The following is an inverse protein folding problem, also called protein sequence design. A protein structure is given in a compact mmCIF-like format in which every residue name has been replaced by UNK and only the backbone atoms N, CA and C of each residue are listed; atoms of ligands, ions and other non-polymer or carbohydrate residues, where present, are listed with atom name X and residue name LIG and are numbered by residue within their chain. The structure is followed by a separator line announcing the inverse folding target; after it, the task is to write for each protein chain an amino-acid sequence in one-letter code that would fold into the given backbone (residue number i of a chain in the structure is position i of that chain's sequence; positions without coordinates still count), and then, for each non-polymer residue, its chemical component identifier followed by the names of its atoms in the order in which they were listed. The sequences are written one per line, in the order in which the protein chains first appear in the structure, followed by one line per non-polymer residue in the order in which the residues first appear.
data_IF_940950587413
#
_entry.id   IF_940950587413
#
_cell.length_a   1.000
_cell.length_b   1.000
_cell.length_c   1.000
_cell.angle_alpha   90.00
_cell.angle_beta   90.00
_cell.angle_gamma   90.00
#
_symmetry.space_group_name_H-M   'P 1'
#
loop_
_entity.id
_entity.type
_entity.pdbx_description
1 polymer ?
#
# COMPACT_ATOMS: atom_id res chain seq x y z
N UNK A 1 3.26 13.36 14.72
CA UNK A 1 4.47 12.35 13.99
C UNK A 1 4.02 12.77 12.38
N UNK A 2 5.35 13.19 12.10
CA UNK A 2 5.27 13.47 10.20
C UNK A 2 5.37 12.01 9.54
N UNK A 3 4.72 11.75 8.47
CA UNK A 3 4.32 11.06 7.56
C UNK A 3 4.48 11.65 6.20
N UNK A 4 5.86 10.64 5.16
CA UNK A 4 5.66 11.31 3.78
C UNK A 4 5.76 10.19 3.00
N UNK A 5 4.47 10.06 2.03
CA UNK A 5 4.37 9.04 1.27
C UNK A 5 4.54 9.45 -0.20
N UNK A 6 5.00 9.09 -1.17
CA UNK A 6 5.16 9.17 -2.47
C UNK A 6 5.05 8.09 -3.44
N UNK A 7 3.87 8.38 -4.48
CA UNK A 7 3.41 8.07 -5.62
C UNK A 7 2.72 8.52 -6.36
N UNK A 8 1.98 7.53 -7.15
CA UNK A 8 1.17 8.13 -8.28
C UNK A 8 -0.59 7.78 -7.69
N UNK A 9 -0.82 9.25 -8.15
CA UNK A 9 -2.55 9.37 -8.02
C UNK A 9 -3.23 9.06 -9.49
N UNK A 10 -3.82 8.53 -9.58
CA UNK A 10 -4.75 7.80 -10.31
C UNK A 10 -5.82 8.31 -10.27
N UNK A 11 -6.91 9.14 -11.22
CA UNK A 11 -8.17 8.81 -11.83
C UNK A 11 -8.91 7.32 -11.70
N UNK A 12 -9.93 7.47 -10.93
CA UNK A 12 -10.67 6.05 -10.64
C UNK A 12 -11.62 5.93 -11.50
N UNK A 13 -12.11 5.20 -12.44
CA UNK A 13 -13.36 5.33 -13.22
C UNK A 13 -14.12 3.86 -13.06
N UNK A 14 -15.32 3.54 -12.95
CA UNK A 14 -16.14 2.45 -12.39
C UNK A 14 -17.37 2.82 -12.82
N UNK A 15 -17.92 1.42 -12.92
CA UNK A 15 -19.35 1.69 -13.12
C UNK A 15 -20.23 1.31 -11.54
N UNK A 16 -21.22 1.88 -11.71
CA UNK A 16 -22.06 1.93 -10.22
C UNK A 16 -22.31 0.30 -9.85
N UNK A 17 -22.06 0.06 -8.68
CA UNK A 17 -22.41 -1.24 -8.45
C UNK A 17 -21.89 -2.26 -9.33
N UNK A 18 -22.80 -3.65 -9.28
CA UNK A 18 -21.68 -4.50 -9.89
C UNK A 18 -21.70 -4.88 -11.67
N UNK A 19 -22.26 -3.67 -12.32
CA UNK A 19 -22.26 -3.54 -13.75
C UNK A 19 -20.94 -3.64 -14.23
N UNK A 20 -21.43 -3.78 -15.68
CA UNK A 20 -19.84 -4.61 -16.41
C UNK A 20 -19.81 -3.38 -17.35
N UNK A 21 -18.55 -2.93 -17.71
CA UNK A 21 -18.39 -1.93 -18.73
C UNK A 21 -18.78 -1.57 -20.07
N UNK A 22 -19.25 -3.04 -20.28
CA UNK A 22 -19.95 -3.03 -21.88
C UNK A 22 -21.54 -2.92 -21.42
N UNK A 23 -22.31 -2.68 -20.22
CA UNK A 23 -23.29 -1.96 -20.02
C UNK A 23 -23.41 -1.08 -19.48
N UNK A 24 -22.51 -0.69 -18.69
CA UNK A 24 -22.55 1.23 -17.94
C UNK A 24 -22.44 2.18 -19.02
N UNK A 25 -23.31 3.09 -18.73
CA UNK A 25 -23.71 4.08 -19.10
C UNK A 25 -22.87 5.64 -18.86
N UNK A 26 -22.85 5.10 -17.45
CA UNK A 26 -22.07 6.26 -17.07
C UNK A 26 -21.01 5.56 -15.61
N UNK A 27 -20.18 6.43 -15.24
CA UNK A 27 -18.92 5.79 -14.80
C UNK A 27 -18.81 6.67 -13.14
N UNK A 28 -18.73 6.47 -11.99
CA UNK A 28 -18.20 6.98 -11.25
C UNK A 28 -16.81 7.35 -11.27
N UNK A 29 -16.48 8.74 -10.34
CA UNK A 29 -15.06 9.25 -10.83
C UNK A 29 -14.69 9.69 -9.52
N UNK A 30 -13.49 8.77 -9.62
CA UNK A 30 -13.07 9.12 -8.05
C UNK A 30 -11.23 9.03 -8.62
N UNK A 31 -10.86 8.70 -7.20
CA UNK A 31 -9.20 8.92 -7.00
C UNK A 31 -8.66 8.16 -6.03
N UNK A 32 -7.63 7.39 -6.67
CA UNK A 32 -6.95 6.59 -6.42
C UNK A 32 -5.39 6.01 -6.20
N UNK A 33 -4.78 5.29 -5.72
CA UNK A 33 -3.59 5.31 -5.47
C UNK A 33 -2.57 4.80 -4.27
N UNK A 34 -1.36 4.10 -4.72
CA UNK A 34 -1.39 2.69 -3.35
C UNK A 34 -0.72 4.10 -2.13
N UNK A 35 0.03 4.68 -2.67
CA UNK A 35 0.84 5.49 -1.54
C UNK A 35 -0.27 7.07 -0.80
N UNK A 36 -1.29 7.14 -2.12
CA UNK A 36 -2.03 8.31 -1.78
C UNK A 36 -3.05 7.72 -0.65
N UNK A 37 -3.54 6.39 -0.87
CA UNK A 37 -4.09 5.29 0.00
C UNK A 37 -3.99 5.16 1.31
N UNK A 38 -2.55 5.27 1.82
CA UNK A 38 -2.13 5.25 2.63
C UNK A 38 -1.62 6.20 3.30
N UNK A 39 -1.46 7.41 2.85
CA UNK A 39 -1.27 8.80 3.20
C UNK A 39 -2.86 9.11 3.99
N UNK A 40 -4.24 9.09 3.26
CA UNK A 40 -5.61 8.92 3.76
C UNK A 40 -5.88 8.38 4.84
N UNK A 41 -5.17 7.09 4.99
CA UNK A 41 -5.62 6.34 6.25
C UNK A 41 -4.69 6.98 7.64
N UNK A 42 -3.52 7.17 7.28
CA UNK A 42 -2.54 7.96 8.45
C UNK A 42 -3.29 9.07 8.65
N UNK A 43 -3.68 10.33 7.98
CA UNK A 43 -4.19 11.45 7.87
C UNK A 43 -5.74 11.26 9.11
N UNK A 44 -6.37 10.25 8.51
CA UNK A 44 -7.50 9.60 9.20
C UNK A 44 -7.25 9.24 10.22
N UNK A 45 -6.43 8.40 10.72
CA UNK A 45 -5.73 8.13 12.37
C UNK A 45 -4.90 9.08 13.20
N UNK A 46 -5.17 10.53 12.67
CA UNK A 46 -4.63 11.66 13.56
C UNK A 46 -3.29 12.20 12.77
N UNK A 47 -2.57 11.34 12.21
CA UNK A 47 -1.12 11.65 11.80
C UNK A 47 -1.03 12.74 10.92
N UNK A 48 -0.21 13.51 11.15
CA UNK A 48 0.71 14.63 10.20
C UNK A 48 0.84 14.00 8.74
N UNK A 49 0.39 13.45 7.55
CA UNK A 49 0.41 12.80 6.65
C UNK A 49 0.38 13.43 5.53
N UNK A 50 1.43 13.75 4.24
CA UNK A 50 2.03 14.18 3.16
C UNK A 50 2.17 13.18 2.48
N UNK A 51 1.40 13.79 1.26
CA UNK A 51 1.54 12.98 -0.12
C UNK A 51 2.09 13.99 -1.13
N UNK A 52 3.60 13.06 -1.77
CA UNK A 52 4.42 13.74 -2.80
C UNK A 52 3.72 13.04 -3.78
N UNK A 53 3.71 13.63 -5.25
CA UNK A 53 3.80 13.29 -6.58
C UNK A 53 4.10 14.69 -7.64
N UNK A 54 3.28 14.60 -8.34
CA UNK A 54 3.67 15.27 -9.83
C UNK A 54 2.07 15.08 -10.76
N UNK A 55 1.36 16.16 -10.81
CA UNK A 55 -0.11 16.19 -11.16
C UNK A 55 0.31 17.49 -11.90
N UNK A 56 -0.69 17.44 -13.28
CA UNK A 56 -0.94 18.76 -13.81
C UNK A 56 -1.51 19.26 -13.52
N UNK A 57 -1.87 21.13 -13.94
CA UNK A 57 -2.17 22.38 -13.47
C UNK A 57 -3.53 22.34 -13.77
N UNK A 58 -3.91 21.74 -14.45
CA UNK A 58 -5.52 21.86 -15.08
C UNK A 58 -6.22 21.32 -13.81
N UNK A 59 -7.45 21.45 -14.33
CA UNK A 59 -9.08 20.64 -13.55
C UNK A 59 -8.81 19.23 -13.12
N UNK A 60 -8.59 18.55 -13.54
CA UNK A 60 -8.82 17.18 -12.96
C UNK A 60 -7.31 16.93 -12.37
N UNK A 61 -6.21 17.69 -12.70
CA UNK A 61 -5.11 17.26 -11.46
C UNK A 61 -4.98 18.26 -10.40
N UNK A 62 -6.36 19.22 -10.48
CA UNK A 62 -6.65 20.25 -8.86
C UNK A 62 -8.11 18.84 -8.28
N UNK A 63 -8.86 18.38 -8.97
CA UNK A 63 -9.50 17.60 -8.42
C UNK A 63 -8.82 16.62 -8.07
N UNK A 64 -7.99 16.02 -8.32
CA UNK A 64 -7.02 14.85 -7.70
C UNK A 64 -6.39 15.64 -6.31
N UNK A 65 -5.31 16.62 -6.58
CA UNK A 65 -5.19 17.52 -4.92
C UNK A 65 -6.08 17.71 -4.02
N UNK A 66 -7.62 17.84 -4.23
CA UNK A 66 -8.69 17.98 -3.80
C UNK A 66 -9.17 17.04 -3.20
N UNK A 67 -8.87 16.11 -3.87
CA UNK A 67 -9.64 14.65 -3.26
C UNK A 67 -8.27 14.32 -1.81
N UNK A 68 -7.51 14.85 -2.13
CA UNK A 68 -6.39 14.52 -0.89
C UNK A 68 -7.03 15.51 0.45
N UNK A 69 -6.90 16.22 0.29
CA UNK A 69 -7.15 17.68 0.59
C UNK A 69 -8.06 17.52 1.13
N UNK A 70 -9.24 17.11 0.89
CA UNK A 70 -10.73 16.40 1.16
C UNK A 70 -10.41 15.48 2.96
N UNK A 71 -9.36 14.77 3.25
CA UNK A 71 -9.46 14.22 4.34
C UNK A 71 -7.54 14.84 5.06
N UNK A 72 -7.66 15.51 4.93
CA UNK A 72 -6.96 16.13 6.02
C UNK A 72 -5.60 15.99 5.10
N UNK A 73 -5.09 15.11 3.97
CA UNK A 73 -3.50 14.79 3.74
C UNK A 73 -3.07 16.16 3.30
N UNK A 74 -1.63 16.74 3.48
CA UNK A 74 -1.03 17.27 3.22
C UNK A 74 -0.33 17.69 1.73
N UNK A 75 -1.14 18.60 0.74
CA UNK A 75 -0.88 18.17 -0.64
C UNK A 75 0.15 19.48 -0.42
N UNK A 76 1.19 20.20 -0.14
CA UNK A 76 1.97 20.89 -0.50
C UNK A 76 3.16 20.90 -0.91
N UNK A 77 3.74 19.62 -0.87
CA UNK A 77 4.78 19.30 -2.00
C UNK A 77 4.32 18.44 -3.13
N UNK A 78 3.14 18.34 -3.72
CA UNK A 78 2.82 17.80 -4.70
C UNK A 78 3.27 19.32 -5.82
N UNK A 79 4.17 18.78 -6.64
CA UNK A 79 4.71 19.30 -7.98
C UNK A 79 3.49 19.56 -9.16
N UNK A 80 3.47 20.45 -9.51
CA UNK A 80 1.88 20.25 -10.31
C UNK A 80 3.09 20.91 -11.99
N UNK A 81 2.83 20.03 -13.09
CA UNK A 81 3.37 20.05 -13.95
C UNK A 81 2.81 18.65 -15.18
N UNK A 82 3.07 19.11 -15.95
CA UNK A 82 2.47 17.24 -16.44
C UNK A 82 1.34 17.91 -17.52
N UNK A 83 0.84 17.16 -18.25
CA UNK A 83 -0.30 16.91 -19.25
C UNK A 83 -1.20 16.14 -19.05
N UNK A 84 -0.82 14.88 -18.22
CA UNK A 84 -2.22 14.13 -17.69
C UNK A 84 -2.23 13.54 -16.52
N UNK A 85 -3.15 13.25 -16.10
CA UNK A 85 -3.46 12.41 -14.28
C UNK A 85 -3.47 10.84 -15.14
N UNK A 86 -2.71 9.97 -14.68
CA UNK A 86 -2.97 8.22 -14.68
C UNK A 86 -4.28 7.59 -14.60
N UNK A 87 -5.08 7.14 -15.36
CA UNK A 87 -6.65 6.31 -15.29
C UNK A 87 -6.13 4.61 -14.93
N UNK A 88 -7.50 4.87 -13.94
CA UNK A 88 -7.40 3.26 -14.30
C UNK A 88 -8.96 2.88 -14.15
N UNK A 89 -9.30 1.68 -14.88
CA UNK A 89 -11.03 1.65 -15.04
C UNK A 89 -10.94 0.13 -13.94
N UNK A 90 -12.43 -0.14 -12.83
CA UNK A 90 -12.11 -0.72 -12.26
C UNK A 90 -13.65 -1.26 -12.39
N UNK A 91 -13.72 -2.47 -12.91
CA UNK A 91 -14.96 -3.47 -12.74
C UNK A 91 -15.20 -4.66 -11.69
N UNK A 92 -15.83 -3.85 -10.81
CA UNK A 92 -16.20 -4.57 -9.21
C UNK A 92 -16.52 -6.00 -9.69
N UNK A 93 -15.78 -7.45 -9.26
CA UNK A 93 -16.17 -8.35 -9.33
C UNK A 93 -17.49 -9.25 -8.32
N UNK A 94 -17.87 -10.02 -8.54
CA UNK A 94 -18.86 -10.62 -7.68
C UNK A 94 -18.84 -12.30 -7.66
N UNK A 95 -19.21 -12.91 -6.68
CA UNK A 95 -18.71 -14.38 -6.51
C UNK A 95 -18.20 -14.48 -7.19
N UNK A 96 -18.26 -15.86 -8.61
CA UNK A 96 -17.22 -16.53 -9.12
C UNK A 96 -16.67 -15.21 -10.17
N UNK A 97 -16.97 -14.34 -10.35
CA UNK A 97 -16.73 -13.16 -11.43
C UNK A 97 -15.60 -12.14 -10.88
N UNK A 98 -14.70 -12.50 -11.17
CA UNK A 98 -13.18 -11.75 -10.83
C UNK A 98 -13.46 -10.08 -11.32
N UNK A 99 -12.70 -9.54 -10.58
CA UNK A 99 -13.07 -7.76 -10.77
C UNK A 99 -12.13 -7.87 -11.85
N UNK A 100 -11.77 -6.58 -12.83
CA UNK A 100 -10.96 -6.20 -14.25
C UNK A 100 -10.66 -5.24 -13.62
N UNK A 101 -9.55 -5.01 -13.68
CA UNK A 101 -8.65 -3.35 -13.89
C UNK A 101 -7.81 -3.32 -15.07
N UNK A 102 -8.33 -1.84 -15.74
CA UNK A 102 -7.48 -1.51 -17.00
C UNK A 102 -6.75 -0.43 -16.63
N UNK A 103 -5.21 -0.46 -17.06
CA UNK A 103 -4.78 0.93 -16.96
C UNK A 103 -4.61 1.84 -18.31
N UNK A 104 -4.72 2.89 -18.14
CA UNK A 104 -4.58 4.03 -19.19
C UNK A 104 -3.52 5.14 -18.24
N UNK A 105 -2.53 4.59 -17.92
CA UNK A 105 -1.32 5.67 -17.26
C UNK A 105 -0.70 6.14 -17.75
N UNK A 106 -0.18 5.51 -19.36
CA UNK A 106 1.08 6.15 -19.66
C UNK A 106 1.56 7.41 -19.81
N UNK A 107 2.40 8.26 -20.18
CA UNK A 107 2.74 9.25 -19.80
C UNK A 107 2.01 10.49 -18.76
N UNK A 108 1.46 9.43 -18.12
CA UNK A 108 1.51 10.46 -16.69
C UNK A 108 2.29 11.28 -16.20
N UNK A 109 1.61 12.52 -16.29
CA UNK A 109 2.80 13.59 -14.90
C UNK A 109 3.82 13.29 -14.15
N UNK A 110 3.59 11.75 -13.21
CA UNK A 110 4.46 11.53 -12.13
C UNK A 110 5.64 10.40 -12.78
N UNK A 111 5.18 9.98 -14.13
CA UNK A 111 5.94 8.83 -14.81
C UNK A 111 6.86 9.45 -16.15
N UNK A 112 6.67 11.26 -15.94
CA UNK A 112 7.65 11.59 -17.04
C UNK A 112 8.34 12.84 -15.98
N UNK A 113 7.93 12.20 -14.70
CA UNK A 113 8.96 13.86 -13.36
C UNK A 113 10.22 13.09 -13.44
N UNK A 114 11.36 14.20 -13.61
CA UNK A 114 12.31 14.20 -13.29
C UNK A 114 12.96 14.16 -12.18
N UNK A 115 14.41 13.61 -11.64
CA UNK A 115 15.08 14.06 -9.98
C UNK A 115 14.55 15.94 -9.40
N UNK A 116 14.58 16.72 -10.96
CA UNK A 116 14.92 17.87 -10.18
C UNK A 116 13.58 18.29 -9.65
N UNK A 117 12.55 17.53 -9.94
CA UNK A 117 11.19 18.17 -9.91
C UNK A 117 10.71 18.07 -8.03
N UNK A 118 11.56 17.42 -7.39
CA UNK A 118 11.50 17.31 -6.11
C UNK A 118 12.61 17.51 -5.20
N UNK A 119 12.70 18.65 -4.23
CA UNK A 119 13.27 19.03 -3.16
C UNK A 119 13.29 17.67 -1.94
N UNK A 120 14.01 17.28 -2.04
CA UNK A 120 14.21 15.71 -0.60
C UNK A 120 14.63 16.24 0.18
N UNK A 121 15.52 17.65 0.57
CA UNK A 121 15.92 18.18 1.60
C UNK A 121 15.06 18.71 2.54
N UNK A 122 14.12 19.55 1.78
CA UNK A 122 13.03 20.28 2.34
C UNK A 122 11.79 19.64 2.69
N UNK A 123 11.47 18.04 1.72
CA UNK A 123 10.46 17.26 1.91
C UNK A 123 10.71 16.95 3.24
N UNK A 124 11.67 15.77 3.69
CA UNK A 124 12.37 15.49 4.37
C UNK A 124 12.53 16.30 6.27
N UNK A 125 11.96 17.62 5.82
CA UNK A 125 12.30 18.51 6.97
C UNK A 125 11.21 18.12 8.32
N UNK A 126 11.92 17.57 9.23
CA UNK A 126 11.16 17.13 10.54
C UNK A 126 10.53 15.75 10.19
N UNK A 127 10.14 14.79 9.35
CA UNK A 127 9.46 13.79 9.18
C UNK A 127 10.50 13.06 9.63
N UNK A 128 9.26 11.71 9.89
CA UNK A 128 9.30 10.90 11.24
C UNK A 128 9.42 9.24 10.20
N UNK A 129 9.16 9.57 9.30
CA UNK A 129 8.34 8.12 8.35
C UNK A 129 8.12 8.66 7.27
N UNK A 130 8.89 7.12 6.29
CA UNK A 130 9.27 7.92 4.71
C UNK A 130 7.99 6.46 4.19
N UNK A 131 7.62 6.38 3.39
CA UNK A 131 6.62 5.25 2.71
C UNK A 131 6.24 5.63 1.29
N UNK A 132 7.12 4.41 0.54
CA UNK A 132 6.50 4.10 -0.91
C UNK A 132 6.30 2.88 -1.53
N UNK A 133 5.55 2.21 -2.85
CA UNK A 133 5.97 0.92 -2.82
C UNK A 133 6.57 0.64 -4.00
N UNK A 134 6.79 -0.50 -4.19
CA UNK A 134 7.43 -1.46 -5.55
C UNK A 134 6.49 -0.85 -6.93
N UNK A 135 5.65 -0.61 -6.88
CA UNK A 135 4.75 0.31 -8.41
C UNK A 135 5.26 1.54 -8.71
N UNK A 136 5.78 2.21 -7.75
CA UNK A 136 6.04 3.56 -7.84
C UNK A 136 7.61 3.88 -8.74
N UNK A 137 8.51 3.01 -8.47
CA UNK A 137 9.71 3.10 -9.41
C UNK A 137 9.40 1.97 -10.56
N UNK A 138 8.27 1.26 -10.75
CA UNK A 138 7.74 0.72 -12.25
C UNK A 138 7.37 1.28 -13.16
N UNK A 139 7.10 2.83 -12.83
CA UNK A 139 6.62 3.78 -13.78
C UNK A 139 7.74 4.01 -14.87
N UNK A 140 8.70 3.98 -14.53
CA UNK A 140 10.01 4.25 -15.48
C UNK A 140 11.64 4.43 -14.76
N UNK A 141 12.69 4.37 -15.62
CA UNK A 141 13.90 4.73 -14.66
C UNK A 141 13.94 5.67 -13.99
N UNK A 142 13.48 6.88 -14.74
CA UNK A 142 13.92 8.08 -14.05
C UNK A 142 12.96 8.05 -12.75
N UNK A 143 12.02 7.40 -12.55
CA UNK A 143 10.79 7.13 -11.31
C UNK A 143 11.96 6.64 -10.15
N UNK A 144 13.01 5.51 -10.71
CA UNK A 144 13.56 4.66 -9.90
C UNK A 144 14.86 5.76 -9.25
N UNK A 145 15.02 6.67 -10.14
CA UNK A 145 16.29 7.56 -9.88
C UNK A 145 15.86 8.67 -8.87
N UNK A 146 14.25 8.67 -8.73
CA UNK A 146 13.70 9.99 -7.86
C UNK A 146 13.44 8.85 -6.74
N UNK A 147 12.91 7.75 -6.65
CA UNK A 147 13.18 7.04 -5.64
C UNK A 147 13.97 6.74 -4.94
N UNK A 148 15.00 6.30 -5.38
CA UNK A 148 16.87 6.41 -5.08
C UNK A 148 17.13 7.57 -4.03
N UNK A 149 17.05 9.40 -4.43
CA UNK A 149 17.36 9.83 -3.83
C UNK A 149 16.34 10.16 -3.01
N UNK A 150 15.04 9.92 -2.69
CA UNK A 150 14.14 9.96 -1.79
C UNK A 150 14.74 9.25 -0.63
N UNK A 151 14.86 8.03 -0.90
CA UNK A 151 15.55 6.85 0.33
C UNK A 151 16.73 7.13 0.77
N UNK A 152 18.20 7.94 -0.08
CA UNK A 152 19.20 8.64 0.11
C UNK A 152 18.82 9.59 1.26
N UNK A 153 18.28 10.95 0.86
CA UNK A 153 17.21 11.87 1.82
C UNK A 153 16.94 11.46 3.04
N UNK A 154 15.38 10.56 2.74
CA UNK A 154 15.33 10.40 4.32
C UNK A 154 16.51 9.44 4.73
N UNK A 155 17.10 9.00 4.71
CA UNK A 155 18.36 8.04 5.72
C UNK A 155 19.17 9.24 6.09
N UNK A 156 19.61 10.51 4.96
CA UNK A 156 20.51 11.67 5.68
C UNK A 156 19.89 12.37 6.90
N UNK A 157 18.23 12.21 6.56
CA UNK A 157 17.18 12.77 7.77
C UNK A 157 16.94 11.97 9.07
N UNK A 158 17.88 10.90 9.14
CA UNK A 158 17.31 9.94 9.67
C UNK A 158 15.59 9.27 9.95
N UNK A 159 15.34 9.59 8.90
CA UNK A 159 13.97 9.13 8.77
C UNK A 159 13.53 6.98 8.70
N UNK A 160 12.34 6.85 9.15
CA UNK A 160 12.51 5.40 9.02
C UNK A 160 11.67 5.08 7.15
N UNK A 161 11.99 4.45 6.97
CA UNK A 161 11.56 4.06 5.63
C UNK A 161 11.23 2.20 5.40
N UNK A 162 9.99 2.42 4.92
CA UNK A 162 8.77 1.61 5.11
C UNK A 162 8.35 1.66 3.20
N UNK A 163 8.42 0.11 2.82
CA UNK A 163 8.27 -0.28 1.28
C UNK A 163 7.29 -1.36 1.46
N UNK A 164 6.39 -1.45 0.58
CA UNK A 164 5.51 -2.25 -0.15
C UNK A 164 5.95 -2.75 -1.25
N UNK A 165 6.37 -4.41 -1.57
CA UNK A 165 7.12 -4.37 -2.60
C UNK A 165 5.98 -4.42 -3.94
N UNK A 166 5.15 -5.06 -3.69
CA UNK A 166 3.83 -4.62 -4.67
C UNK A 166 4.24 -5.12 -6.14
N UNK A 167 4.42 -5.81 -6.09
CA UNK A 167 5.16 -6.23 -7.79
C UNK A 167 3.55 -6.42 -8.61
N UNK A 168 4.39 -5.55 -9.87
CA UNK A 168 3.21 -5.60 -11.33
C UNK A 168 4.02 -5.76 -12.49
N UNK A 169 3.63 -7.00 -12.91
CA UNK A 169 3.86 -7.71 -14.22
C UNK A 169 3.36 -6.88 -15.15
N UNK A 170 2.54 -6.15 -15.03
CA UNK A 170 2.26 -5.16 -15.98
C UNK A 170 3.23 -4.09 -16.39
N UNK A 171 3.89 -3.72 -15.73
CA UNK A 171 4.58 -1.80 -15.44
C UNK A 171 6.10 -2.76 -15.90
N UNK A 172 6.27 -4.39 -15.13
CA UNK A 172 8.18 -4.10 -15.49
C UNK A 172 8.16 -5.53 -15.26
N UNK A 173 9.39 -6.18 -16.01
CA UNK A 173 9.87 -7.90 -15.48
C UNK A 173 9.96 -8.12 -13.94
N UNK A 174 10.15 -9.64 -14.19
CA UNK A 174 10.83 -9.82 -12.98
C UNK A 174 12.14 -9.01 -12.66
N UNK A 175 13.10 -9.62 -13.57
CA UNK A 175 14.57 -8.95 -14.17
C UNK A 175 14.37 -7.20 -13.38
N UNK A 176 13.44 -6.71 -13.78
CA UNK A 176 14.05 -5.12 -13.56
C UNK A 176 13.18 -4.86 -12.24
N UNK A 177 12.46 -5.70 -12.01
CA UNK A 177 12.24 -5.23 -10.16
C UNK A 177 13.25 -5.75 -9.38
N UNK A 178 13.67 -6.84 -9.89
CA UNK A 178 14.86 -7.46 -9.00
C UNK A 178 16.31 -6.53 -8.86
N UNK A 179 16.53 -5.58 -10.55
CA UNK A 179 17.25 -4.97 -10.35
C UNK A 179 17.25 -3.40 -9.79
N UNK A 180 16.13 -2.79 -9.45
CA UNK A 180 15.49 -1.92 -9.19
C UNK A 180 15.40 -1.79 -7.36
N UNK A 181 14.71 -2.73 -7.25
CA UNK A 181 14.31 -3.44 -6.07
C UNK A 181 15.31 -3.73 -4.68
N UNK A 182 16.64 -4.12 -5.51
CA UNK A 182 17.38 -4.98 -4.63
C UNK A 182 18.63 -3.35 -4.64
N UNK A 183 18.34 -2.39 -5.12
CA UNK A 183 19.68 -1.33 -4.87
C UNK A 183 18.14 -0.17 -3.86
N UNK A 184 16.87 -0.27 -4.10
CA UNK A 184 16.47 0.56 -3.00
C UNK A 184 15.92 -0.12 -1.87
N UNK A 185 15.81 -1.26 -1.54
CA UNK A 185 15.74 -2.21 -0.59
C UNK A 185 16.67 -2.09 0.53
N UNK A 186 17.86 -1.77 0.09
CA UNK A 186 18.89 -1.70 1.15
C UNK A 186 18.67 -0.38 2.12
N UNK A 187 18.06 0.73 1.50
CA UNK A 187 17.39 2.02 2.15
C UNK A 187 16.22 1.96 2.92
N UNK A 188 15.82 0.56 3.10
CA UNK A 188 14.13 0.21 3.73
C UNK A 188 14.59 -0.62 5.11
N UNK A 189 13.75 -0.11 5.62
CA UNK A 189 13.96 -0.48 7.43
C UNK A 189 12.58 -1.66 7.68
N UNK A 190 11.87 -1.30 7.04
CA UNK A 190 10.25 -1.96 7.28
C UNK A 190 10.14 -2.40 5.59
N UNK A 191 9.83 -3.79 5.24
CA UNK A 191 9.30 -4.69 4.41
C UNK A 191 7.84 -4.87 4.30
N UNK A 192 7.06 -4.42 3.61
CA UNK A 192 5.88 -5.31 3.35
C UNK A 192 5.47 -6.46 2.03
N UNK A 193 5.11 -7.12 2.23
CA UNK A 193 5.15 -7.79 0.95
C UNK A 193 3.71 -9.02 1.46
N UNK A 194 3.56 -9.31 0.16
CA UNK A 194 2.73 -10.23 0.06
C UNK A 194 3.48 -11.59 -0.14
N UNK A 195 2.62 -13.07 -0.47
CA UNK A 195 3.06 -14.30 -0.93
C UNK A 195 3.53 -14.36 -1.46
N UNK A 196 3.78 -14.18 -2.72
CA UNK A 196 4.13 -13.59 -4.06
C UNK A 196 5.16 -12.98 -4.44
N UNK A 197 5.11 -11.96 -4.07
CA UNK A 197 6.31 -10.49 -4.01
C UNK A 197 7.76 -11.32 -3.81
N UNK A 198 7.89 -11.39 -2.51
CA UNK A 198 9.25 -12.09 -2.37
C UNK A 198 9.64 -13.27 -3.41
N UNK A 199 9.01 -13.91 -4.28
CA UNK A 199 9.50 -14.72 -5.30
C UNK A 199 9.54 -13.95 -6.40
N UNK A 200 8.53 -13.31 -7.07
CA UNK A 200 8.15 -12.23 -8.40
C UNK A 200 9.71 -11.31 -8.42
N UNK A 201 9.83 -10.60 -7.22
CA UNK A 201 10.66 -9.33 -6.76
C UNK A 201 12.44 -9.79 -7.12
N UNK A 202 12.44 -11.06 -5.71
CA UNK A 202 14.27 -11.65 -4.98
C UNK A 202 13.93 -12.78 -5.02
N UNK A 203 12.92 -13.56 -6.29
CA UNK A 203 13.26 -15.34 -6.19
C UNK A 203 13.51 -15.72 -4.69
N UNK A 204 12.99 -15.06 -3.95
CA UNK A 204 12.91 -15.87 -2.33
C UNK A 204 11.45 -16.52 -1.85
N UNK A 205 11.63 -17.80 -1.99
CA UNK A 205 10.89 -18.97 -1.76
C UNK A 205 10.91 -19.92 -0.48
N UNK A 206 9.22 -20.45 0.33
CA UNK A 206 9.94 -21.03 1.04
C UNK A 206 10.58 -22.11 0.79
N UNK A 207 11.41 -22.73 1.84
CA UNK A 207 11.88 -23.60 1.88
C UNK A 207 10.85 -24.84 1.69
N UNK A 208 11.25 -26.23 0.43
CA UNK A 208 9.79 -27.21 0.47
C UNK A 208 9.10 -27.84 1.07
N UNK A 209 7.72 -27.33 1.72
CA UNK A 209 7.81 -27.78 2.80
C UNK A 209 6.77 -28.09 2.18
N UNK A 210 5.62 -29.02 2.44
CA UNK A 210 4.37 -29.90 1.37
C UNK A 210 3.42 -28.40 1.10
N UNK A 211 3.36 -28.48 -0.32
CA UNK A 211 2.42 -27.18 -0.58
C UNK A 211 1.22 -27.91 -0.62
N UNK A 212 1.07 -29.24 -0.35
CA UNK A 212 -0.39 -30.00 -0.74
C UNK A 212 -1.43 -29.99 0.70
N UNK A 213 -2.15 -29.29 0.87
CA UNK A 213 -3.55 -29.03 1.53
C UNK A 213 -3.97 -28.09 1.57
N UNK A 214 -3.91 -26.78 1.29
CA UNK A 214 -4.21 -25.05 1.71
C UNK A 214 -4.10 -25.12 3.11
N UNK A 215 -3.60 -25.41 3.91
CA UNK A 215 -3.33 -24.79 5.29
C UNK A 215 -1.86 -23.72 5.19
N UNK A 216 -2.19 -22.44 4.63
CA UNK A 216 -1.21 -21.48 4.83
C UNK A 216 -0.04 -21.83 5.79
N UNK A 217 1.33 -22.41 4.89
CA UNK A 217 2.34 -23.10 6.02
C UNK A 217 3.06 -21.59 6.65
N UNK A 218 3.31 -21.83 8.06
CA UNK A 218 3.73 -20.57 9.23
C UNK A 218 4.84 -20.66 8.84
N UNK A 219 5.77 -21.83 8.59
CA UNK A 219 7.33 -22.16 9.02
C UNK A 219 7.74 -21.48 7.63
N UNK A 220 6.74 -22.08 6.28
CA UNK A 220 7.27 -21.19 5.26
C UNK A 220 7.42 -19.49 5.20
N UNK A 221 6.45 -18.89 5.43
CA UNK A 221 6.39 -17.60 5.58
C UNK A 221 7.35 -16.98 6.68
N UNK A 222 7.73 -17.95 7.85
CA UNK A 222 8.39 -17.24 8.76
C UNK A 222 10.13 -17.89 8.06
N UNK A 223 10.52 -18.74 6.95
CA UNK A 223 11.46 -18.30 6.62
C UNK A 223 11.37 -17.41 4.93
N UNK A 224 11.01 -16.95 4.68
CA UNK A 224 10.53 -15.93 3.64
C UNK A 224 10.77 -15.16 4.00
N UNK A 225 10.17 -14.45 5.63
CA UNK A 225 10.21 -13.31 5.99
C UNK A 225 12.48 -13.13 6.53
N UNK A 226 12.64 -14.27 7.54
CA UNK A 226 14.02 -14.39 7.69
C UNK A 226 14.96 -14.31 6.63
N UNK A 227 14.24 -14.72 5.62
CA UNK A 227 15.58 -14.60 4.43
C UNK A 227 15.60 -13.04 3.27
N UNK A 228 14.65 -12.50 3.43
CA UNK A 228 14.21 -10.97 3.42
C UNK A 228 15.15 -10.40 4.04
N UNK A 229 15.08 -10.11 5.69
CA UNK A 229 15.61 -9.41 6.93
C UNK A 229 16.88 -9.78 6.52
N UNK A 230 17.73 -10.83 6.62
CA UNK A 230 19.16 -11.48 6.18
C UNK A 230 19.75 -10.50 4.99
N UNK A 231 19.08 -10.36 3.86
CA UNK A 231 19.62 -10.19 2.48
C UNK A 231 19.43 -8.60 2.70
N UNK A 232 18.48 -8.11 3.45
CA UNK A 232 18.54 -6.42 3.11
C UNK A 232 18.43 -5.78 4.19
N UNK A 233 18.60 -6.39 5.63
CA UNK A 233 18.94 -5.78 6.77
C UNK A 233 17.81 -5.27 6.98
N UNK A 234 16.18 -5.42 7.16
CA UNK A 234 14.70 -4.64 7.30
C UNK A 234 15.02 -5.38 8.85
N UNK A 235 14.56 -4.05 9.72
CA UNK A 235 14.45 -4.38 11.21
C UNK A 235 12.87 -5.29 11.20
N UNK A 236 12.36 -4.85 10.00
CA UNK A 236 10.52 -6.11 9.91
C UNK A 236 10.23 -6.44 8.97
N UNK A 237 9.63 -7.22 8.69
CA UNK A 237 9.19 -7.85 7.91
C UNK A 237 7.62 -8.20 8.20
N UNK A 238 6.34 -7.88 7.26
CA UNK A 238 5.16 -7.48 7.42
C UNK A 238 4.76 -9.00 5.80
N UNK A 239 4.14 -9.81 6.19
CA UNK A 239 3.63 -10.63 5.33
C UNK A 239 2.07 -10.55 5.25
N UNK A 240 1.18 -10.00 4.45
CA UNK A 240 -0.25 -10.28 4.42
C UNK A 240 -0.65 -11.97 3.71
N UNK A 241 -1.37 -12.54 3.80
CA UNK A 241 -1.69 -13.52 3.65
C UNK A 241 -3.37 -13.59 3.45
N UNK A 242 -3.49 -13.81 2.05
CA UNK A 242 -4.73 -14.31 1.52
C UNK A 242 -5.61 -15.31 1.24
N UNK A 243 -6.50 -15.73 1.77
CA UNK A 243 -7.21 -16.73 1.19
C UNK A 243 -8.52 -16.59 0.21
N UNK A 244 -8.02 -17.09 -0.98
CA UNK A 244 -9.31 -16.22 -2.44
C UNK A 244 -10.09 -17.88 -1.90
N UNK A 245 -11.33 -17.25 -1.43
CA UNK A 245 -13.01 -17.95 -1.96
C UNK A 245 -13.48 -17.96 -3.01
N UNK A 246 -13.76 -16.22 -3.09
CA UNK A 246 -14.17 -15.86 -4.22
C UNK A 246 -13.87 -14.39 -4.41
N UNK A 247 -14.66 -13.90 -5.76
CA UNK A 247 -14.78 -12.07 -5.68
C UNK A 247 -15.25 -11.47 -4.16
N UNK A 248 -15.92 -12.42 -3.72
CA UNK A 248 -16.66 -11.68 -2.66
C UNK A 248 -16.20 -11.74 -1.14
N UNK A 249 -15.64 -13.12 -1.45
CA UNK A 249 -15.27 -13.48 0.03
C UNK A 249 -13.84 -14.71 0.14
N UNK A 250 -13.19 -13.78 1.27
CA UNK A 250 -11.62 -13.66 1.25
C UNK A 250 -11.21 -13.80 2.75
N UNK A 251 -10.47 -15.28 3.32
CA UNK A 251 -9.89 -15.08 4.68
C UNK A 251 -8.94 -14.05 4.67
N UNK A 252 -8.42 -13.14 5.65
CA UNK A 252 -7.37 -11.94 5.49
C UNK A 252 -6.89 -12.50 6.98
N UNK A 253 -5.15 -12.64 6.62
CA UNK A 253 -4.24 -12.05 7.98
C UNK A 253 -3.38 -11.65 7.75
N UNK A 254 -2.16 -11.60 8.69
CA UNK A 254 -1.27 -11.06 8.19
C UNK A 254 -0.06 -12.18 9.57
N UNK A 255 1.50 -12.16 8.99
CA UNK A 255 2.68 -12.22 10.35
C UNK A 255 3.21 -11.23 9.82
N UNK A 256 4.25 -10.32 10.81
CA UNK A 256 4.43 -9.79 11.63
C UNK A 256 6.40 -10.32 11.98
N UNK A 257 6.92 -10.01 11.12
CA UNK A 257 8.44 -10.59 12.10
C UNK A 257 9.20 -9.32 12.80
N UNK A 258 9.75 -9.84 13.68
CA UNK A 258 10.90 -8.66 14.61
C UNK A 258 12.23 -9.45 14.23
N UNK A 259 12.99 -8.47 13.88
CA UNK A 259 14.17 -9.00 13.97
C UNK A 259 14.78 -8.80 15.22
N UNK A 260 15.06 -7.67 15.98
CA UNK A 260 15.59 -7.64 17.57
C UNK A 260 15.32 -7.87 18.24
N UNK A 261 14.21 -8.78 18.11
CA UNK A 261 13.71 -9.41 19.23
C UNK A 261 13.57 -11.19 18.91
N UNK A 262 13.63 -11.58 16.91
CA UNK A 262 13.75 -12.74 16.59
C UNK A 262 11.89 -13.10 16.78
N UNK A 263 11.18 -12.14 16.94
CA UNK A 263 9.80 -12.39 16.99
C UNK A 263 8.94 -12.52 16.07
N UNK A 264 7.64 -13.97 15.96
CA UNK A 264 6.96 -13.79 14.57
C UNK A 264 5.52 -13.62 14.85
N UNK A 265 4.93 -12.82 14.56
CA UNK A 265 3.81 -12.58 15.15
C UNK A 265 3.08 -12.85 14.30
N UNK A 266 1.67 -14.16 14.68
CA UNK A 266 0.56 -14.36 13.41
C UNK A 266 -0.28 -13.13 14.08
N UNK A 267 -1.64 -12.66 12.95
CA UNK A 267 -2.80 -11.96 13.13
C UNK A 267 -4.06 -13.05 13.61
N UNK A 268 -4.71 -12.70 14.49
CA UNK A 268 -6.15 -13.45 13.98
C UNK A 268 -6.51 -13.52 12.76
N UNK A 269 -7.27 -14.31 12.13
CA UNK A 269 -7.84 -13.80 10.41
C UNK A 269 -9.36 -13.65 10.74
N UNK A 270 -8.96 -13.12 9.69
CA UNK A 270 -10.98 -12.18 9.24
C UNK A 270 -11.33 -13.22 7.97
N UNK A 271 -12.84 -13.26 8.39
CA UNK A 271 -13.45 -13.89 6.80
C UNK A 271 -14.59 -12.94 6.50
N UNK A 272 -13.95 -12.24 5.21
CA UNK A 272 -14.49 -11.35 4.82
C UNK A 272 -15.54 -11.62 3.71
N UNK A 273 -16.42 -10.44 3.71
CA UNK A 273 -17.67 -10.15 2.64
C UNK A 273 -16.52 -8.79 2.14
N UNK A 274 -16.37 -8.98 1.15
CA UNK A 274 -15.78 -7.35 0.34
C UNK A 274 -16.62 -6.90 -0.89
N UNK A 275 -16.88 -5.86 -0.03
CA UNK A 275 -17.68 -4.54 -0.77
C UNK A 275 -16.58 -3.91 -2.20
N UNK A 276 -15.57 -3.41 -1.53
CA UNK A 276 -14.35 -3.41 -2.46
C UNK A 276 -12.83 -3.53 -2.00
N UNK A 277 -12.21 -4.43 -2.73
CA UNK A 277 -10.91 -4.66 -2.55
C UNK A 277 -9.61 -3.85 -2.64
N UNK A 278 -10.15 -2.89 -3.48
CA UNK A 278 -8.97 -1.78 -3.59
C UNK A 278 -8.47 -0.58 -2.53
N UNK A 279 -7.27 -0.91 -2.46
CA UNK A 279 -7.01 -0.23 -1.12
C UNK A 279 -6.73 -1.29 0.16
N UNK A 280 -6.88 -2.30 0.27
CA UNK A 280 -6.90 -3.18 1.28
C UNK A 280 -5.54 -3.39 1.55
N UNK A 281 -4.85 -3.75 1.30
CA UNK A 281 -3.27 -3.66 1.25
C UNK A 281 -2.59 -2.12 1.33
N UNK A 282 -2.74 -1.53 1.03
CA UNK A 282 -2.57 0.00 1.45
C UNK A 282 -3.00 0.19 2.59
N UNK A 283 -3.95 0.05 3.22
CA UNK A 283 -4.87 -0.07 4.56
C UNK A 283 -3.92 -0.71 5.55
N UNK A 284 -3.42 -1.89 5.37
CA UNK A 284 -3.01 -2.74 6.04
C UNK A 284 -1.38 -1.92 6.19
N UNK A 285 -0.49 -0.82 4.98
CA UNK A 285 0.41 -0.17 5.13
C UNK A 285 0.64 0.64 6.23
N UNK A 286 -1.10 1.41 5.83
CA UNK A 286 -0.86 2.34 6.93
C UNK A 286 -1.58 2.37 8.14
N UNK A 287 -2.06 1.02 8.55
CA UNK A 287 -2.14 0.66 9.70
C UNK A 287 -1.21 0.50 10.64
N UNK A 288 -0.44 -0.58 9.93
CA UNK A 288 1.11 -1.21 10.33
C UNK A 288 2.27 0.06 10.83
N UNK A 289 2.45 1.15 9.95
CA UNK A 289 2.79 2.68 9.99
C UNK A 289 2.35 3.33 11.31
N UNK A 290 0.93 3.26 11.57
CA UNK A 290 0.41 4.17 12.65
C UNK A 290 0.65 3.22 14.08
N UNK A 291 0.65 2.10 13.66
CA UNK A 291 0.88 1.16 15.24
C UNK A 291 2.35 1.28 15.51
N UNK A 292 3.14 0.91 14.58
CA UNK A 292 4.71 1.00 14.82
C UNK A 292 5.47 2.51 15.53
N UNK A 293 4.24 3.76 14.65
CA UNK A 293 5.10 5.12 15.04
C UNK A 293 4.14 5.24 16.90
N UNK A 294 3.39 4.59 17.07
CA UNK A 294 2.66 4.49 18.17
C UNK A 294 3.25 3.80 19.65
N UNK A 295 4.16 3.16 18.78
CA UNK A 295 5.38 2.56 19.57
C UNK A 295 4.40 0.55 20.60
N UNK A 296 3.21 0.21 19.77
CA UNK A 296 2.63 -0.57 19.52
C UNK A 296 3.51 -2.09 19.48
N UNK A 297 3.26 -2.73 20.07
CA UNK A 297 4.01 -4.60 20.50
C UNK A 297 3.76 -4.99 19.11
N UNK A 298 4.98 -5.87 18.70
CA UNK A 298 4.75 -6.67 17.47
C UNK A 298 3.36 -7.17 17.81
N UNK A 299 2.43 -7.85 18.28
CA UNK A 299 1.05 -8.93 18.03
C UNK A 299 0.30 -6.91 17.90
N UNK A 300 0.48 -6.67 19.01
CA UNK A 300 -0.80 -5.74 18.91
C UNK A 300 -0.46 -4.91 17.56
N UNK A 301 0.59 -4.43 16.62
CA UNK A 301 0.96 -4.01 15.71
C UNK A 301 0.28 -4.72 14.82
N UNK A 302 0.76 -6.08 14.54
CA UNK A 302 -0.35 -6.98 13.34
C UNK A 302 -1.47 -6.73 13.18
N UNK A 303 -2.25 -7.19 14.48
CA UNK A 303 -3.76 -7.02 14.96
C UNK A 303 -4.18 -6.24 14.71
N UNK A 304 -3.29 -4.75 14.60
CA UNK A 304 -4.29 -3.03 14.11
C UNK A 304 -3.99 -2.90 12.99
N UNK A 305 -2.93 -3.52 11.91
CA UNK A 305 -3.10 -3.53 10.81
C UNK A 305 -3.84 -4.27 9.99
N UNK A 306 -4.46 -6.04 10.44
CA UNK A 306 -5.20 -6.52 9.57
C UNK A 306 -6.51 -5.92 9.98
N UNK A 307 -6.76 -5.70 11.12
CA UNK A 307 -8.17 -5.18 11.59
C UNK A 307 -8.33 -3.55 10.38
N UNK A 308 -7.81 -3.01 10.49
CA UNK A 308 -7.80 -1.63 9.55
C UNK A 308 -8.22 -2.39 8.09
N UNK A 309 -7.26 -3.18 7.88
CA UNK A 309 -7.68 -3.51 6.00
C UNK A 309 -8.59 -4.33 6.38
N UNK A 310 -9.09 -5.19 7.27
CA UNK A 310 -10.08 -5.63 7.01
C UNK A 310 -11.97 -4.94 7.14
N UNK A 311 -11.93 -3.96 7.76
CA UNK A 311 -12.30 -2.63 7.85
C UNK A 311 -12.82 -2.09 5.89
N UNK A 312 -11.58 -1.84 5.74
CA UNK A 312 -11.55 -1.24 4.56
C UNK A 312 -12.11 -1.81 3.43
N UNK A 313 -11.98 -3.22 3.56
CA UNK A 313 -12.90 -4.04 2.65
C UNK A 313 -14.80 -4.34 2.27
N UNK A 314 -14.93 -3.45 3.66
CA UNK A 314 -16.18 -3.21 3.72
C UNK A 314 -16.99 -1.91 3.08
N UNK A 315 -15.84 -1.12 2.65
CA UNK A 315 -16.09 0.33 2.16
C UNK A 315 -15.67 0.76 0.63
N UNK A 316 -16.34 1.05 0.38
CA UNK A 316 -16.61 1.95 -1.06
C UNK A 316 -15.38 2.83 -1.10
N UNK A 317 -14.75 2.19 -3.11
CA UNK A 317 -13.31 3.59 -3.11
C UNK A 317 -12.11 2.81 -2.62
N UNK A 318 -10.92 3.76 -3.14
CA UNK A 318 -9.97 3.17 -2.58
C UNK A 318 -9.54 3.57 -0.94
N UNK A 319 -9.89 4.74 -0.75
CA UNK A 319 -9.53 5.26 0.81
C UNK A 319 -10.30 4.35 2.15
N UNK A 320 -9.47 4.27 3.09
CA UNK A 320 -9.89 3.44 4.24
C UNK A 320 -10.47 4.83 4.95
N UNK A 321 -11.74 4.74 5.14
CA UNK A 321 -12.67 5.85 6.12
C UNK A 321 -12.45 5.54 7.75
N UNK A 322 -11.88 4.55 8.26
CA UNK A 322 -11.72 4.23 9.43
C UNK A 322 -11.15 5.26 10.77
N UNK A 323 -11.81 5.49 11.72
CA UNK A 323 -10.95 5.78 12.53
C UNK A 323 -10.30 4.54 13.45
N UNK A 324 -9.46 5.44 14.06
CA UNK A 324 -8.31 4.41 15.33
C UNK A 324 -9.25 3.92 16.28
N UNK A 325 -10.20 4.21 16.54
CA UNK A 325 -11.23 3.43 17.59
C UNK A 325 -11.82 2.34 17.06
N UNK A 326 -12.34 2.78 15.62
CA UNK A 326 -12.91 1.36 15.11
C UNK A 326 -11.69 0.09 14.82
N UNK A 327 -10.76 0.58 14.45
CA UNK A 327 -10.11 -0.51 14.37
C UNK A 327 -9.07 -1.34 15.52
N UNK A 328 -9.27 -0.31 16.70
CA UNK A 328 -9.25 -0.85 18.02
C UNK A 328 -10.08 -1.80 18.59
N UNK A 329 -11.46 -0.89 18.50
CA UNK A 329 -12.29 -2.12 18.31
C UNK A 329 -12.38 -3.66 17.81
N UNK A 330 -12.23 -3.69 16.85
CA UNK A 330 -12.06 -4.98 15.81
C UNK A 330 -11.18 -5.86 16.14
N UNK A 331 -9.60 -5.17 16.32
CA UNK A 331 -8.53 -5.59 16.85
C UNK A 331 -8.73 -6.63 18.46
N UNK A 332 -9.48 -5.59 18.96
CA UNK A 332 -9.94 -6.63 20.44
C UNK A 332 -11.07 -7.26 20.65
N UNK A 333 -11.26 -7.62 19.25
CA UNK A 333 -12.32 -9.03 19.19
C UNK A 333 -13.93 -8.90 18.52
N UNK A 334 -14.36 -6.83 19.01
CA UNK A 334 -15.92 -6.99 18.82
C UNK A 334 -15.84 -6.65 17.27
N UNK A 335 -16.29 -7.91 16.63
CA UNK A 335 -16.49 -7.96 15.15
C UNK A 335 -17.89 -7.90 15.12
N UNK A 336 -18.90 -7.94 15.84
CA UNK A 336 -20.20 -7.93 16.02
C UNK A 336 -21.01 -7.47 15.04
N UNK A 337 -20.93 -6.13 14.90
CA UNK A 337 -21.32 -5.35 13.79
C UNK A 337 -22.49 -4.46 14.11
N UNK A 338 -22.57 -4.67 15.75
CA UNK A 338 -23.92 -3.83 16.20
C UNK A 338 -24.10 -2.53 16.14
N UNK A 339 -24.98 -1.85 16.20
CA UNK A 339 -25.27 -0.17 15.61
C UNK A 339 -24.55 0.48 16.97
N UNK A 340 -23.72 0.98 16.60
CA UNK A 340 -22.46 1.94 17.91
C UNK A 340 -23.74 3.35 18.12
N UNK A 341 -23.73 3.44 19.19
CA UNK A 341 -25.02 4.66 20.47
C UNK A 341 -24.29 5.73 21.19
#
# INVERSE_FOLDING_TARGET
MKVVTFGELMVRLQPFNYERFVQANSLEFTFGGGEANVAVSLANYGLDAAFVTKLPAHAIGQAAVNSLRRYGVDTSMITRGGDRVGIYYNEKGASQRGSVCIYDRANSAIQLAQPSDFDWEKIFEGVDWFHFTGITPALGENVVEICREACKAAKAHGVKISCDLNYRGKLWTREQARAAMTDLCQYVDVCISNEEDAKDVFGIEAEATDIYGGKLNAEGYKSVAKQLADKFGFEKVAITLRESHSASDNGWSAMLYDVASNEYCFSKKYELRIIDRVGGGDSFGGGLIYALLNGKTTQEAVEFAVAASALKHSIEGDYNMVTVAEVEKLAGGDGSGRIQR
#
